data_IF_308722913323
#
_entry.id   IF_308722913323
#
_cell.length_a   1.000
_cell.length_b   1.000
_cell.length_c   1.000
_cell.angle_alpha   90.00
_cell.angle_beta   90.00
_cell.angle_gamma   90.00
#
_symmetry.space_group_name_H-M   'P 1'
#
loop_
_entity.id
_entity.type
_entity.pdbx_description
1 polymer ?
#
# COMPACT_ATOMS: atom_id res chain seq x y z
N UNK A 1 13.16 -0.01 -24.12
CA UNK A 1 13.88 -1.23 -25.26
C UNK A 1 14.26 -2.30 -24.01
N UNK A 2 14.43 -3.43 -24.30
CA UNK A 2 14.49 -4.62 -23.85
C UNK A 2 16.35 -4.94 -24.27
N UNK A 3 17.02 -4.92 -22.71
CA UNK A 3 18.71 -5.52 -22.97
C UNK A 3 18.54 -6.76 -23.20
N UNK A 4 19.29 -7.33 -24.55
CA UNK A 4 19.80 -8.53 -24.99
C UNK A 4 20.96 -8.93 -24.31
N UNK A 5 20.67 -10.11 -23.90
CA UNK A 5 22.27 -10.25 -23.30
C UNK A 5 23.22 -11.16 -24.56
N UNK A 6 23.81 -10.92 -24.74
CA UNK A 6 24.84 -11.40 -26.23
C UNK A 6 24.86 -13.22 -26.27
N UNK A 7 25.52 -13.86 -24.90
CA UNK A 7 25.80 -15.14 -24.88
C UNK A 7 24.79 -15.62 -23.69
N UNK A 8 23.48 -15.91 -23.82
CA UNK A 8 22.85 -16.20 -23.18
C UNK A 8 22.84 -17.59 -22.43
N UNK A 9 22.34 -18.22 -21.24
CA UNK A 9 22.40 -19.33 -21.05
C UNK A 9 21.54 -20.41 -21.82
N UNK A 10 20.02 -19.48 -21.84
CA UNK A 10 19.20 -20.43 -22.53
C UNK A 10 18.24 -18.87 -23.25
N UNK A 11 17.84 -19.61 -24.10
CA UNK A 11 16.59 -18.93 -24.95
C UNK A 11 15.60 -17.86 -24.20
N UNK A 12 14.74 -18.35 -22.87
CA UNK A 12 14.62 -17.78 -21.95
C UNK A 12 15.03 -16.90 -21.06
N UNK A 13 16.52 -17.12 -21.02
CA UNK A 13 16.61 -16.29 -20.30
C UNK A 13 18.02 -14.95 -21.33
N UNK A 14 17.57 -14.61 -22.28
CA UNK A 14 18.35 -14.00 -23.27
C UNK A 14 17.99 -12.27 -22.92
N UNK A 15 17.02 -11.36 -21.51
CA UNK A 15 16.89 -10.05 -21.70
C UNK A 15 17.14 -9.97 -20.38
N UNK A 16 17.65 -8.97 -19.43
CA UNK A 16 17.68 -8.12 -18.55
C UNK A 16 16.16 -7.80 -18.26
N UNK A 17 15.61 -8.14 -17.30
CA UNK A 17 14.67 -7.58 -16.67
C UNK A 17 14.50 -6.18 -16.11
N UNK A 18 13.26 -5.31 -16.46
CA UNK A 18 13.08 -4.25 -16.15
C UNK A 18 11.84 -4.44 -14.93
N UNK A 19 11.57 -5.19 -14.59
CA UNK A 19 10.34 -5.74 -13.49
C UNK A 19 10.91 -6.91 -12.92
N UNK A 20 10.77 -7.37 -11.94
CA UNK A 20 10.60 -8.45 -10.79
C UNK A 20 9.36 -9.40 -11.47
N UNK A 21 8.23 -8.62 -11.63
CA UNK A 21 7.25 -9.24 -11.92
C UNK A 21 6.79 -10.69 -12.96
N UNK A 22 8.21 -10.11 -14.32
CA UNK A 22 8.04 -11.19 -15.23
C UNK A 22 8.71 -12.48 -14.54
N UNK A 23 9.69 -12.61 -14.15
CA UNK A 23 9.85 -13.88 -13.06
C UNK A 23 9.01 -14.51 -11.84
N UNK A 24 8.30 -13.72 -11.27
CA UNK A 24 7.24 -13.99 -9.94
C UNK A 24 5.74 -14.59 -11.29
N UNK A 25 5.18 -13.76 -12.36
CA UNK A 25 4.73 -14.12 -12.79
C UNK A 25 4.58 -15.72 -13.52
N UNK A 26 5.90 -16.04 -14.19
CA UNK A 26 6.59 -17.09 -14.14
C UNK A 26 6.49 -18.29 -13.77
N UNK A 27 6.79 -17.89 -12.36
CA UNK A 27 6.52 -19.17 -11.20
C UNK A 27 5.31 -18.80 -10.92
N UNK A 28 4.87 -17.97 -10.24
CA UNK A 28 3.27 -18.13 -10.63
C UNK A 28 2.42 -18.94 -11.14
N UNK A 29 2.57 -18.90 -12.62
CA UNK A 29 1.75 -19.93 -13.92
C UNK A 29 2.39 -21.53 -13.32
N UNK A 30 3.69 -21.26 -13.05
CA UNK A 30 4.37 -23.02 -12.89
C UNK A 30 3.03 -23.66 -11.46
N UNK A 31 3.10 -22.97 -10.82
CA UNK A 31 2.22 -23.38 -9.55
C UNK A 31 0.90 -23.39 -9.83
N UNK A 32 0.45 -22.67 -10.35
CA UNK A 32 -1.02 -22.77 -10.75
C UNK A 32 -1.42 -23.77 -11.81
N UNK A 33 -0.21 -24.20 -12.44
CA UNK A 33 -0.65 -25.39 -13.76
C UNK A 33 -0.48 -26.92 -12.24
N UNK A 34 0.55 -26.64 -11.71
CA UNK A 34 0.39 -27.97 -10.08
C UNK A 34 -0.95 -27.66 -9.42
N UNK A 35 -1.43 -27.20 -9.40
CA UNK A 35 -2.95 -26.89 -8.73
C UNK A 35 -2.80 -25.94 -7.45
N UNK A 36 -1.92 -25.77 -7.13
CA UNK A 36 -1.52 -24.65 -6.11
C UNK A 36 -2.06 -23.14 -6.65
N UNK A 37 -3.78 -22.70 -5.56
CA UNK A 37 -4.41 -21.33 -6.11
C UNK A 37 -4.55 -20.31 -5.22
N UNK A 38 -3.57 -20.59 -3.68
CA UNK A 38 -3.76 -19.33 -2.89
C UNK A 38 -1.94 -19.40 -2.49
N UNK A 39 -1.22 -18.38 -3.48
CA UNK A 39 -0.04 -18.25 -3.64
C UNK A 39 0.42 -16.93 -3.33
N UNK A 40 1.23 -17.02 -2.55
CA UNK A 40 2.52 -15.93 -2.32
C UNK A 40 3.79 -16.23 -2.73
N UNK A 41 4.49 -15.40 -3.35
CA UNK A 41 5.42 -15.06 -3.97
C UNK A 41 6.53 -13.63 -3.55
N UNK A 42 7.78 -13.47 -3.19
CA UNK A 42 8.56 -12.75 -3.49
C UNK A 42 9.93 -12.88 -4.24
N UNK A 43 10.46 -11.75 -4.48
CA UNK A 43 12.05 -12.02 -4.41
C UNK A 43 12.49 -10.26 -4.36
N UNK A 44 13.81 -10.47 -3.96
CA UNK A 44 15.09 -9.26 -4.25
C UNK A 44 15.95 -9.41 -4.81
N UNK A 45 15.67 -8.47 -5.88
CA UNK A 45 17.01 -8.30 -6.72
C UNK A 45 16.95 -7.14 -7.89
N UNK A 46 18.37 -7.20 -8.60
CA UNK A 46 18.34 -6.34 -9.47
C UNK A 46 17.26 -6.26 -10.73
N UNK A 47 16.56 -5.24 -11.02
CA UNK A 47 16.02 -4.46 -12.41
C UNK A 47 16.78 -3.38 -13.29
N UNK A 48 16.75 -3.66 -14.57
CA UNK A 48 17.76 -3.30 -15.41
C UNK A 48 17.23 -1.90 -16.22
N UNK A 49 17.13 -0.67 -16.75
CA UNK A 49 17.10 0.08 -17.08
C UNK A 49 17.56 0.90 -18.20
N UNK A 50 19.28 -0.11 -18.51
CA UNK A 50 20.02 0.33 -19.46
C UNK A 50 21.11 -0.58 -19.48
N UNK A 51 22.23 -0.76 -20.65
CA UNK A 51 23.11 -1.47 -20.45
C UNK A 51 24.82 -1.32 -20.10
N UNK A 52 24.57 0.17 -19.40
CA UNK A 52 25.41 0.75 -18.85
C UNK A 52 25.70 -0.09 -17.28
N UNK A 53 26.92 0.09 -16.92
CA UNK A 53 27.18 -0.26 -15.12
C UNK A 53 26.34 1.06 -14.67
N UNK A 54 25.43 0.72 -13.51
CA UNK A 54 25.03 1.78 -12.47
C UNK A 54 23.37 1.84 -12.85
N UNK A 55 23.34 1.65 -14.24
CA UNK A 55 22.00 1.83 -14.85
C UNK A 55 21.01 0.66 -14.07
N UNK A 56 20.85 0.28 -12.94
CA UNK A 56 19.98 -0.65 -12.22
C UNK A 56 19.64 -0.32 -11.01
N UNK A 57 18.14 -1.38 -10.63
CA UNK A 57 18.36 -1.18 -9.09
C UNK A 57 17.58 -2.20 -8.35
N UNK A 58 18.40 -2.15 -7.00
CA UNK A 58 17.31 -3.26 -6.09
C UNK A 58 16.24 -3.04 -5.91
N UNK A 59 15.19 -3.83 -6.32
CA UNK A 59 13.75 -4.22 -5.71
C UNK A 59 13.55 -5.62 -4.97
N UNK A 60 12.53 -5.00 -4.28
CA UNK A 60 11.47 -6.02 -3.23
C UNK A 60 10.35 -6.26 -4.32
N UNK A 61 10.32 -7.64 -4.85
CA UNK A 61 8.79 -7.49 -5.85
C UNK A 61 8.05 -8.39 -4.99
N UNK A 62 6.84 -8.72 -4.90
CA UNK A 62 5.90 -9.76 -4.19
C UNK A 62 4.97 -9.78 -5.60
N UNK A 63 3.85 -10.82 -5.26
CA UNK A 63 3.06 -11.51 -6.18
C UNK A 63 2.19 -12.20 -4.87
N UNK A 64 0.95 -12.08 -5.12
CA UNK A 64 -0.17 -12.75 -3.79
C UNK A 64 -1.50 -13.15 -4.91
N UNK A 65 -1.59 -14.34 -4.84
CA UNK A 65 -2.83 -14.93 -5.83
C UNK A 65 -3.83 -15.71 -4.78
N UNK A 66 -5.24 -15.47 -5.01
CA UNK A 66 -6.19 -16.23 -4.25
C UNK A 66 -6.30 -15.96 -3.08
N UNK A 67 -6.63 -16.56 -2.11
CA UNK A 67 -7.32 -16.66 -0.52
C UNK A 67 -6.46 -15.86 0.41
N UNK A 68 -6.59 -14.95 1.00
CA UNK A 68 -5.81 -14.38 1.92
C UNK A 68 -5.55 -15.06 2.95
N UNK A 69 -6.71 -15.80 3.74
CA UNK A 69 -6.58 -16.40 4.44
C UNK A 69 -7.80 -18.13 4.04
N UNK A 70 -7.00 -19.36 4.47
CA UNK A 70 -7.77 -20.27 4.69
C UNK A 70 -9.53 -20.44 5.44
N UNK A 71 -10.40 -20.76 4.44
CA UNK A 71 -11.51 -20.43 5.15
C UNK A 71 -11.66 -21.10 6.56
N UNK A 72 -12.69 -21.22 7.70
CA UNK A 72 -12.35 -21.43 9.00
C UNK A 72 -13.91 -21.62 9.50
N UNK A 73 -13.97 -22.53 10.91
CA UNK A 73 -15.57 -22.22 10.96
C UNK A 73 -15.76 -20.58 11.60
N UNK A 74 -14.85 -20.08 11.99
CA UNK A 74 -15.38 -18.52 12.22
C UNK A 74 -14.81 -17.32 11.59
N UNK A 75 -14.30 -17.65 10.45
CA UNK A 75 -13.89 -16.56 9.42
C UNK A 75 -14.49 -16.97 7.77
N UNK A 76 -15.10 -16.24 7.12
CA UNK A 76 -14.87 -16.95 5.87
C UNK A 76 -13.83 -16.31 5.27
N UNK A 77 -13.70 -17.08 4.00
CA UNK A 77 -12.15 -16.53 3.08
C UNK A 77 -12.68 -15.49 2.18
N UNK A 78 -11.51 -14.99 2.31
CA UNK A 78 -12.20 -13.48 1.39
C UNK A 78 -10.88 -13.44 0.08
N UNK A 79 -10.85 -13.13 -0.98
CA UNK A 79 -9.67 -13.01 -1.98
C UNK A 79 -8.60 -12.24 -1.31
N UNK A 80 -7.94 -12.20 -1.97
CA UNK A 80 -6.44 -10.71 -2.15
C UNK A 80 -6.87 -9.90 -2.87
N UNK A 81 -6.71 -8.60 -2.33
CA UNK A 81 -6.88 -7.48 -2.90
C UNK A 81 -5.94 -6.33 -2.70
N UNK A 82 -6.18 -5.26 -3.48
CA UNK A 82 -5.07 -3.86 -3.96
C UNK A 82 -4.95 -3.39 -1.87
N UNK A 83 -5.84 -3.73 -1.02
CA UNK A 83 -5.32 -3.35 0.12
C UNK A 83 -4.60 -4.12 1.17
N UNK A 84 -3.98 -5.03 0.59
CA UNK A 84 -3.44 -6.15 0.84
C UNK A 84 -1.91 -6.11 0.25
N UNK A 85 -1.82 -5.84 -0.78
CA UNK A 85 -0.39 -5.30 -1.48
C UNK A 85 -0.08 -3.68 -0.45
N UNK A 86 -0.91 -3.08 -0.30
CA UNK A 86 -0.83 -1.97 0.13
C UNK A 86 -0.15 -1.78 1.20
N UNK A 87 -0.95 -2.95 2.34
CA UNK A 87 -0.59 -3.19 3.07
C UNK A 87 1.40 -3.18 3.48
N UNK A 88 1.24 -4.62 2.79
CA UNK A 88 2.85 -5.15 2.51
C UNK A 88 3.61 -4.05 2.45
N UNK A 89 3.34 -2.75 1.45
CA UNK A 89 4.46 -1.96 1.34
C UNK A 89 4.54 -1.23 2.61
N UNK A 90 3.34 -0.70 2.73
CA UNK A 90 3.61 0.16 4.36
C UNK A 90 4.66 -0.31 5.39
N UNK A 91 4.01 -1.55 5.70
CA UNK A 91 4.80 -2.30 6.83
C UNK A 91 6.04 -2.22 6.58
N UNK A 92 6.65 -2.85 5.72
CA UNK A 92 7.82 -2.60 4.65
C UNK A 92 8.14 -1.66 4.86
N UNK A 93 7.95 -0.28 4.78
CA UNK A 93 8.75 0.86 5.03
C UNK A 93 8.72 1.11 6.03
N UNK A 94 7.83 1.06 6.87
CA UNK A 94 7.85 1.30 8.80
C UNK A 94 8.62 0.59 9.16
N UNK A 95 9.07 -0.35 8.92
CA UNK A 95 10.14 -1.29 9.41
C UNK A 95 11.77 -1.01 8.84
N UNK A 96 11.54 -0.15 7.57
CA UNK A 96 12.66 0.44 7.24
C UNK A 96 12.85 1.84 7.55
N UNK A 97 11.80 2.36 9.32
CA UNK A 97 11.97 3.79 9.58
C UNK A 97 11.42 4.51 9.10
N UNK A 98 10.35 4.45 7.87
CA UNK A 98 9.67 5.31 7.42
C UNK A 98 8.06 5.10 8.49
N UNK A 99 7.85 7.00 8.38
CA UNK A 99 6.86 7.09 9.34
C UNK A 99 5.49 7.04 7.77
N UNK A 100 4.37 5.77 7.98
CA UNK A 100 3.47 5.60 7.52
C UNK A 100 2.27 7.10 7.00
N UNK A 101 2.29 7.88 7.89
CA UNK A 101 1.66 9.33 7.82
C UNK A 101 2.30 10.30 7.04
N UNK A 102 3.57 9.77 6.95
CA UNK A 102 4.05 10.77 5.86
C UNK A 102 4.32 10.00 4.73
N UNK A 103 3.93 9.17 4.12
CA UNK A 103 3.89 8.66 2.91
C UNK A 103 2.82 9.21 2.24
N UNK A 104 3.14 9.95 0.58
CA UNK A 104 1.93 10.06 -0.22
C UNK A 104 1.77 9.05 -1.55
N UNK A 105 0.71 9.25 -1.28
CA UNK A 105 0.02 8.04 -2.26
C UNK A 105 -0.73 8.99 -3.79
N UNK A 106 -0.54 8.17 -4.54
CA UNK A 106 -1.32 8.38 -5.89
C UNK A 106 -1.29 7.01 -6.70
N UNK A 107 -2.53 7.93 -7.37
CA UNK A 107 -2.64 6.37 -8.88
C UNK A 107 -2.30 6.56 -9.89
N UNK A 108 -1.54 7.47 -10.32
CA UNK A 108 -0.40 7.28 -11.50
C UNK A 108 0.77 6.02 -11.48
N UNK A 109 -0.04 5.09 -11.57
CA UNK A 109 1.18 3.87 -11.77
C UNK A 109 1.00 2.85 -13.27
N UNK A 110 2.08 2.26 -13.38
CA UNK A 110 2.48 1.92 -14.65
C UNK A 110 0.93 0.79 -15.11
N UNK A 111 1.40 0.64 -16.50
CA UNK A 111 -0.36 0.09 -17.22
C UNK A 111 0.29 -1.00 -17.31
N UNK A 112 0.85 -1.86 -16.49
CA UNK A 112 0.93 -3.21 -15.93
C UNK A 112 -0.38 -3.90 -14.51
N UNK A 113 -0.59 -2.48 -14.09
CA UNK A 113 -1.56 -2.50 -13.12
C UNK A 113 -2.95 -2.00 -13.56
N UNK A 114 -3.63 -2.27 -12.75
CA UNK A 114 -5.33 -2.24 -12.95
C UNK A 114 -5.31 -0.31 -12.65
N UNK A 115 -6.07 0.41 -13.38
CA UNK A 115 -6.09 1.79 -13.37
C UNK A 115 -7.03 2.33 -12.28
N UNK A 116 -7.51 1.62 -11.84
CA UNK A 116 -8.75 1.87 -10.32
C UNK A 116 -8.31 1.47 -9.08
N UNK A 117 -7.45 0.36 -9.02
CA UNK A 117 -6.96 -0.64 -8.25
C UNK A 117 -5.68 -0.65 -8.38
N UNK A 118 -4.62 0.30 -8.00
CA UNK A 118 -3.22 0.55 -7.90
C UNK A 118 -2.73 2.36 -7.22
N UNK A 119 -1.58 2.17 -6.55
CA UNK A 119 -1.27 3.42 -6.34
C UNK A 119 0.21 3.33 -6.19
N UNK A 120 1.30 4.79 -6.27
CA UNK A 120 2.73 4.46 -6.27
C UNK A 120 2.32 4.99 -4.93
N UNK A 121 3.83 4.77 -4.38
CA UNK A 121 3.64 5.88 -2.67
C UNK A 121 5.46 6.04 -2.62
N UNK A 122 5.36 7.30 -2.39
CA UNK A 122 6.26 8.33 -2.29
C UNK A 122 6.71 9.26 -0.63
N UNK A 123 7.99 8.78 -0.27
CA UNK A 123 8.34 9.50 1.25
C UNK A 123 7.90 10.71 1.68
N UNK A 124 7.53 11.30 0.79
CA UNK A 124 7.15 12.63 0.70
C UNK A 124 6.01 13.24 0.14
N UNK A 125 5.23 14.49 0.40
CA UNK A 125 4.39 15.17 -0.70
C UNK A 125 4.94 15.81 -2.24
N UNK A 126 6.22 16.32 -1.85
CA UNK A 126 7.09 16.51 -2.96
C UNK A 126 6.99 15.83 -3.94
N UNK A 127 6.15 14.09 -3.73
CA UNK A 127 6.96 13.19 -4.99
C UNK A 127 7.99 13.10 -5.60
N UNK A 128 8.82 13.63 -4.85
CA UNK A 128 10.80 13.15 -5.26
C UNK A 128 11.34 11.74 -5.46
N UNK A 129 10.62 11.01 -4.11
CA UNK A 129 11.52 9.82 -3.79
C UNK A 129 9.88 8.58 -4.40
N UNK A 130 10.08 8.42 -5.38
CA UNK A 130 9.21 6.88 -5.26
C UNK A 130 9.95 6.09 -4.96
N UNK A 131 8.90 5.31 -3.55
CA UNK A 131 9.16 4.37 -3.12
C UNK A 131 8.71 2.94 -3.27
N UNK A 132 7.89 2.80 -4.04
CA UNK A 132 7.08 1.77 -4.32
C UNK A 132 5.56 2.04 -5.43
N UNK A 133 5.73 0.72 -5.92
CA UNK A 133 4.16 0.27 -6.62
C UNK A 133 3.52 -0.26 -5.64
N UNK A 134 2.09 -0.14 -5.81
CA UNK A 134 1.24 -1.94 -5.29
C UNK A 134 0.14 -1.56 -6.52
N UNK A 135 -0.31 -2.64 -6.37
CA UNK A 135 -2.06 -2.99 -7.34
C UNK A 135 -2.66 -4.19 -7.55
N UNK A 136 -3.50 -4.18 -7.75
CA UNK A 136 -4.21 -5.49 -8.58
C UNK A 136 -3.34 -5.93 -10.35
N UNK A 137 -3.01 -6.69 -10.67
CA UNK A 137 -2.49 -6.51 -11.96
C UNK A 137 -3.39 -6.71 -12.60
N UNK A 138 -3.36 -6.14 -14.03
CA UNK A 138 -4.24 -5.39 -15.04
C UNK A 138 -4.63 -6.65 -15.78
N UNK A 139 -6.13 -6.66 -16.09
CA UNK A 139 -6.93 -7.96 -16.52
C UNK A 139 -6.42 -8.28 -17.85
N UNK A 140 -6.17 -7.32 -18.91
CA UNK A 140 -5.35 -7.82 -19.80
C UNK A 140 -3.74 -8.88 -19.41
N UNK A 141 -3.06 -8.67 -18.63
CA UNK A 141 -2.33 -9.30 -18.51
C UNK A 141 -2.43 -10.62 -18.32
N UNK A 142 -3.54 -10.71 -17.29
CA UNK A 142 -3.96 -12.50 -16.97
C UNK A 142 -4.50 -13.15 -18.13
N UNK A 143 -5.42 -12.59 -18.67
CA UNK A 143 -5.84 -13.02 -20.30
C UNK A 143 -5.01 -13.21 -20.90
N UNK A 144 -3.59 -12.46 -21.56
CA UNK A 144 -2.18 -12.80 -22.63
C UNK A 144 -1.92 -13.96 -21.64
N UNK A 145 -1.36 -14.25 -21.03
CA UNK A 145 -0.51 -15.29 -19.81
C UNK A 145 -1.44 -16.18 -19.60
N UNK A 146 -3.05 -16.27 -19.93
CA UNK A 146 -3.64 -17.77 -19.49
C UNK A 146 -3.66 -17.79 -17.95
N UNK A 147 -3.49 -17.04 -17.31
CA UNK A 147 -3.47 -17.24 -15.37
C UNK A 147 -4.78 -17.69 -15.18
N UNK A 148 -4.87 -18.53 -14.52
CA UNK A 148 -6.21 -18.83 -14.05
C UNK A 148 -6.45 -18.82 -12.38
N UNK A 149 -5.90 -17.53 -11.90
CA UNK A 149 -6.77 -16.99 -10.76
C UNK A 149 -7.72 -15.69 -10.85
N UNK A 150 -8.12 -16.11 -9.87
CA UNK A 150 -9.50 -15.09 -9.64
C UNK A 150 -9.19 -13.42 -8.99
N UNK A 151 -8.02 -13.70 -8.61
CA UNK A 151 -7.32 -11.99 -7.80
C UNK A 151 -5.50 -12.83 -7.96
N UNK A 152 -5.18 -11.15 -8.46
CA UNK A 152 -3.73 -11.34 -8.45
C UNK A 152 -3.28 -9.84 -8.02
N UNK A 153 -2.49 -9.86 -6.59
CA UNK A 153 -1.90 -8.39 -6.50
C UNK A 153 -0.48 -8.41 -6.27
N UNK A 154 -0.19 -7.37 -6.93
CA UNK A 154 1.31 -6.99 -6.81
C UNK A 154 1.91 -5.81 -6.15
N UNK A 155 3.55 -5.67 -5.90
CA UNK A 155 4.08 -4.41 -5.51
C UNK A 155 5.61 -4.84 -5.25
N UNK A 156 6.09 -3.47 -5.71
CA UNK A 156 7.91 -3.42 -6.00
C UNK A 156 7.86 -1.99 -5.23
N UNK A 157 8.90 -2.15 -4.56
CA UNK A 157 9.66 -1.37 -3.66
C UNK A 157 11.00 -1.47 -4.36
N UNK A 158 11.69 0.00 -4.50
CA UNK A 158 12.63 0.51 -4.84
C UNK A 158 13.37 1.31 -3.54
N UNK A 159 14.28 0.07 -3.34
CA UNK A 159 15.33 0.00 -1.95
C UNK A 159 16.50 0.95 -2.19
N UNK A 160 16.60 1.22 -3.35
CA UNK A 160 17.56 2.38 -3.24
C UNK A 160 17.44 3.69 -3.49
N UNK A 161 16.10 4.18 -3.35
CA UNK A 161 14.88 5.35 -3.48
C UNK A 161 14.71 5.70 -1.96
N UNK A 162 15.02 4.62 -1.07
CA UNK A 162 14.46 4.71 0.18
C UNK A 162 15.60 5.80 1.08
N UNK A 163 16.95 6.00 0.99
CA UNK A 163 18.54 6.36 1.34
C UNK A 163 17.79 5.92 2.79
N UNK A 164 18.12 5.09 3.34
CA UNK A 164 18.48 4.50 4.28
C UNK A 164 19.56 5.24 5.16
N UNK A 165 18.82 5.52 6.05
CA UNK A 165 20.57 6.31 6.97
C UNK A 165 20.07 5.63 8.00
N UNK A 166 21.59 5.68 8.91
CA UNK A 166 21.77 5.15 10.21
C UNK A 166 21.07 5.23 11.41
N UNK A 167 20.17 6.76 10.97
CA UNK A 167 19.24 7.77 12.28
C UNK A 167 17.70 6.59 11.46
N UNK A 168 17.44 6.59 10.47
CA UNK A 168 16.26 5.60 10.05
C UNK A 168 16.05 4.23 11.03
N UNK A 169 17.37 3.59 10.42
CA UNK A 169 17.62 2.07 11.49
C UNK A 169 17.60 2.48 13.04
N UNK A 170 17.52 3.60 13.51
CA UNK A 170 17.41 3.05 15.05
C UNK A 170 16.51 3.02 15.23
N UNK A 171 16.87 1.61 16.38
CA UNK A 171 15.77 1.08 16.55
C UNK A 171 14.66 1.87 18.39
N UNK A 172 15.07 3.02 18.45
CA UNK A 172 14.37 3.65 19.35
C UNK A 172 13.25 3.91 18.46
N UNK A 173 12.32 2.80 18.90
CA UNK A 173 10.48 3.39 19.02
C UNK A 173 10.58 4.23 19.97
N UNK A 174 9.62 5.20 19.54
CA UNK A 174 9.06 6.03 20.61
C UNK A 174 9.07 5.53 22.02
N UNK A 175 9.37 5.59 23.31
CA UNK A 175 9.29 5.60 24.28
C UNK A 175 7.23 5.53 24.12
N UNK A 176 6.97 4.48 24.64
CA UNK A 176 5.51 4.00 24.73
C UNK A 176 4.71 4.79 25.87
N UNK A 177 3.99 6.10 25.86
CA UNK A 177 3.37 6.46 26.52
C UNK A 177 2.04 6.54 26.76
N UNK A 178 1.76 5.99 28.01
CA UNK A 178 0.09 5.66 28.37
C UNK A 178 -0.61 6.73 29.45
N UNK A 179 -1.71 7.64 28.51
CA UNK A 179 -2.35 7.99 29.66
C UNK A 179 -2.72 7.78 30.42
N UNK A 180 -3.26 8.42 31.36
CA UNK A 180 -3.64 7.38 32.73
C UNK A 180 -5.09 8.07 32.08
N UNK A 181 -5.67 8.64 31.59
CA UNK A 181 -7.09 9.22 31.28
C UNK A 181 -7.56 8.89 30.49
N UNK A 182 -9.07 8.92 30.39
CA UNK A 182 -9.69 8.33 29.70
C UNK A 182 -9.78 8.71 28.26
N UNK A 183 -10.21 7.99 27.09
CA UNK A 183 -9.92 8.55 25.71
C UNK A 183 -11.55 8.94 25.80
N UNK A 184 -11.99 9.19 24.30
CA UNK A 184 -13.51 9.73 23.72
C UNK A 184 -13.16 9.62 22.45
N UNK A 185 -14.12 9.13 22.14
CA UNK A 185 -14.40 8.75 20.85
C UNK A 185 -15.28 9.27 19.96
N UNK A 186 -15.14 9.68 18.84
CA UNK A 186 -16.43 10.78 17.97
C UNK A 186 -16.23 10.02 16.65
N UNK A 187 -17.62 9.87 16.01
CA UNK A 187 -17.72 9.61 14.71
C UNK A 187 -18.41 10.94 14.18
N UNK A 188 -17.80 11.19 12.96
CA UNK A 188 -18.02 12.38 12.30
C UNK A 188 -18.44 11.40 10.53
N UNK A 189 -19.35 12.03 9.79
CA UNK A 189 -19.52 11.93 8.17
C UNK A 189 -19.42 12.95 7.30
N UNK A 190 -18.55 13.00 6.61
CA UNK A 190 -18.46 14.06 5.58
C UNK A 190 -18.49 13.55 4.02
N UNK A 191 -19.60 14.31 3.30
CA UNK A 191 -19.87 14.52 2.00
C UNK A 191 -19.05 15.11 1.17
N UNK A 192 -18.30 14.57 0.11
CA UNK A 192 -17.08 15.27 -0.27
C UNK A 192 -17.03 14.72 -1.73
N UNK A 193 -16.57 15.49 -2.68
CA UNK A 193 -16.42 14.56 -4.35
C UNK A 193 -16.02 13.47 -4.29
N UNK A 194 -16.57 12.92 -5.29
CA UNK A 194 -16.09 11.33 -5.60
C UNK A 194 -14.73 10.91 -5.70
N UNK A 195 -14.02 12.05 -6.54
CA UNK A 195 -12.64 11.95 -6.67
C UNK A 195 -11.57 12.93 -5.34
N UNK A 196 -12.57 12.89 -4.34
CA UNK A 196 -11.49 13.64 -3.15
C UNK A 196 -10.95 12.24 -2.30
N UNK A 197 -9.34 12.59 -1.97
CA UNK A 197 -8.71 12.08 -1.59
C UNK A 197 -8.68 11.65 0.07
N UNK A 198 -9.48 10.61 0.43
CA UNK A 198 -9.29 10.43 1.98
C UNK A 198 -8.37 10.64 2.94
N UNK A 199 -7.38 10.89 2.56
CA UNK A 199 -5.80 11.39 3.06
C UNK A 199 -5.59 12.33 3.68
N UNK A 200 -6.46 13.60 2.71
CA UNK A 200 -6.48 14.81 3.03
C UNK A 200 -7.55 15.25 3.77
N UNK A 201 -8.18 14.49 4.05
CA UNK A 201 -9.07 14.38 5.11
C UNK A 201 -9.12 14.25 6.41
N UNK A 202 -7.70 12.94 6.84
CA UNK A 202 -7.18 12.42 7.84
C UNK A 202 -5.94 13.46 7.89
N UNK A 203 -5.60 14.05 7.14
CA UNK A 203 -4.79 15.06 7.08
C UNK A 203 -4.83 16.28 7.99
N UNK A 204 -5.98 17.14 7.40
CA UNK A 204 -6.75 18.00 7.83
C UNK A 204 -7.56 17.80 9.40
N UNK A 205 -8.08 16.58 9.76
CA UNK A 205 -8.47 16.65 11.11
C UNK A 205 -7.46 16.32 12.05
N UNK A 206 -6.41 15.84 11.91
CA UNK A 206 -5.07 15.54 12.50
C UNK A 206 -4.09 16.69 12.88
N UNK A 207 -4.48 17.37 12.01
CA UNK A 207 -3.93 19.38 12.09
C UNK A 207 -4.95 19.93 13.03
N UNK A 208 -6.10 19.30 13.56
CA UNK A 208 -6.08 20.35 14.32
C UNK A 208 -5.90 20.22 15.86
N UNK A 209 -5.55 19.26 16.01
CA UNK A 209 -4.58 19.47 17.50
C UNK A 209 -4.19 18.03 17.48
N UNK A 210 -2.64 18.42 17.21
CA UNK A 210 -2.08 16.59 17.34
C UNK A 210 -1.38 16.34 18.94
N UNK A 211 -1.88 17.08 19.59
CA UNK A 211 -1.77 16.91 21.03
C UNK A 211 -2.97 15.92 21.69
N UNK A 212 -4.08 16.57 21.05
CA UNK A 212 -5.26 15.30 21.80
C UNK A 212 -6.06 14.36 20.92
N UNK A 213 -5.54 14.27 19.54
CA UNK A 213 -6.13 13.49 18.66
C UNK A 213 -4.92 12.53 18.24
N UNK A 214 -5.37 11.54 18.53
CA UNK A 214 -4.38 10.27 18.81
C UNK A 214 -4.35 9.36 17.55
N UNK A 215 -6.08 9.35 17.18
CA UNK A 215 -6.06 8.03 16.15
C UNK A 215 -6.91 8.77 14.78
N UNK A 216 -7.21 8.56 13.61
CA UNK A 216 -8.33 9.17 12.60
C UNK A 216 -8.39 7.89 12.00
N UNK A 217 -9.73 7.28 11.71
CA UNK A 217 -9.82 5.48 11.15
C UNK A 217 -10.83 6.21 10.52
N UNK A 218 -11.12 6.19 9.08
CA UNK A 218 -12.33 5.55 8.13
C UNK A 218 -12.54 4.23 8.81
N UNK A 219 -13.89 4.17 8.46
CA UNK A 219 -14.28 2.76 9.03
C UNK A 219 -15.79 2.72 7.64
N UNK A 220 -16.05 3.49 7.42
CA UNK A 220 -16.80 3.11 5.71
C UNK A 220 -16.60 4.57 5.37
N UNK A 221 -16.92 4.12 3.52
CA UNK A 221 -17.28 5.04 2.71
C UNK A 221 -18.90 4.46 1.82
N UNK A 222 -19.65 5.30 2.31
CA UNK A 222 -20.66 5.12 1.33
C UNK A 222 -20.90 6.17 -0.13
N UNK A 223 -21.53 5.48 -1.15
CA UNK A 223 -22.15 5.35 -2.58
C UNK A 223 -23.29 5.21 -2.63
N UNK A 224 -24.47 5.71 -2.23
CA UNK A 224 -25.35 5.16 -2.53
C UNK A 224 -26.80 5.85 -2.50
N UNK A 225 -28.11 5.56 -1.88
CA UNK A 225 -29.54 6.29 -1.92
C UNK A 225 -28.66 7.32 -0.97
N UNK A 226 -29.90 9.01 -1.19
CA UNK A 226 -29.71 10.13 -0.63
C UNK A 226 -27.79 10.49 -0.59
N UNK A 227 -26.89 9.98 -1.05
CA UNK A 227 -25.94 11.18 -1.71
C UNK A 227 -25.59 11.09 -3.54
N UNK A 228 -25.62 12.51 -3.47
CA UNK A 228 -25.19 12.90 -5.03
C UNK A 228 -24.63 12.18 -5.68
N UNK A 229 -24.68 11.52 -7.05
CA UNK A 229 -24.20 10.78 -7.82
C UNK A 229 -22.45 11.19 -8.01
N UNK A 230 -21.97 12.44 -7.89
CA UNK A 230 -20.76 13.00 -7.84
C UNK A 230 -19.78 13.13 -6.48
N UNK A 231 -20.54 12.43 -5.49
CA UNK A 231 -20.18 12.49 -4.08
C UNK A 231 -20.19 11.26 -3.66
N UNK A 232 -19.47 11.22 -2.45
CA UNK A 232 -19.60 10.09 -1.39
C UNK A 232 -19.15 10.41 0.15
N UNK A 233 -20.20 9.87 0.86
CA UNK A 233 -19.89 10.31 2.40
C UNK A 233 -18.61 8.96 2.66
N UNK A 234 -17.72 10.01 3.75
CA UNK A 234 -16.78 9.37 4.31
C UNK A 234 -16.68 9.48 6.04
N UNK A 235 -16.97 8.28 5.94
CA UNK A 235 -17.34 8.17 7.90
C UNK A 235 -16.10 8.15 8.51
N UNK A 236 -15.94 8.24 9.41
CA UNK A 236 -14.56 8.91 10.50
C UNK A 236 -14.50 8.46 11.23
N UNK A 237 -13.38 7.52 12.00
CA UNK A 237 -14.03 7.67 14.03
C UNK A 237 -12.47 8.76 14.34
N UNK A 238 -12.97 9.32 15.33
CA UNK A 238 -11.90 10.12 15.85
C UNK A 238 -11.37 9.82 17.41
N UNK A 239 -10.16 8.99 17.68
CA UNK A 239 -9.82 8.84 19.28
C UNK A 239 -9.03 10.10 19.80
N UNK A 240 -9.76 10.72 20.68
CA UNK A 240 -9.38 11.84 20.98
C UNK A 240 -8.67 11.78 22.53
N UNK A 241 -7.28 12.15 23.44
CA UNK A 241 -7.09 11.84 24.54
C UNK A 241 -6.02 12.97 24.66
N UNK A 242 -5.98 13.36 26.23
CA UNK A 242 -5.26 13.91 26.76
C UNK A 242 -4.14 13.58 27.59
N UNK A 243 -3.07 14.01 27.58
CA UNK A 243 -1.97 13.33 28.63
C UNK A 243 -2.22 14.17 30.20
N UNK A 244 -2.77 15.27 30.12
CA UNK A 244 -2.41 15.91 31.17
C UNK A 244 -3.93 16.09 31.93
N UNK A 245 -5.17 16.12 31.53
CA UNK A 245 -6.22 15.67 32.45
C UNK A 245 -7.28 15.16 31.14
N UNK A 246 -8.49 14.81 32.16
CA UNK A 246 -9.85 13.73 31.82
C UNK A 246 -10.50 15.12 30.68
N UNK A 247 -10.65 15.09 29.38
CA UNK A 247 -11.64 15.79 28.80
C UNK A 247 -12.86 15.62 29.14
N UNK A 248 -13.53 16.96 29.50
CA UNK A 248 -14.89 17.71 29.50
C UNK A 248 -15.76 17.58 28.42
N UNK A 249 -16.59 17.73 28.45
CA UNK A 249 -17.56 17.87 27.24
C UNK A 249 -17.41 19.15 26.18
N UNK A 250 -17.33 20.28 27.05
CA UNK A 250 -16.73 21.72 26.14
C UNK A 250 -15.43 21.31 25.78
N UNK A 251 -14.67 20.80 26.47
CA UNK A 251 -13.03 20.84 25.53
C UNK A 251 -13.47 19.41 24.55
N UNK A 252 -14.28 19.02 24.38
CA UNK A 252 -14.36 18.41 22.77
C UNK A 252 -15.07 18.87 22.09
N UNK A 253 -16.20 19.77 22.18
CA UNK A 253 -17.33 20.53 21.36
C UNK A 253 -16.11 21.76 20.96
N UNK A 254 -15.03 21.92 21.34
CA UNK A 254 -13.97 23.00 21.06
C UNK A 254 -13.35 22.54 19.94
N UNK A 255 -12.94 21.13 19.49
CA UNK A 255 -12.56 20.80 18.48
C UNK A 255 -13.99 20.10 16.92
N UNK A 256 -14.68 20.50 17.39
CA UNK A 256 -15.83 20.26 16.94
C UNK A 256 -16.10 21.48 15.81
#
# INVERSE_FOLDING_TARGET
KSIEIVNPISSDLNVLRNSIFSNLIFYLAKNLDRGFKDISLFEIGPVFFGSEPGEQETVIGGLNSGKKSRSSWLEKARNVDVYDAKQVVVQTLEEAGFNANKLFIDDNTPNYFHPGKSGRVFLNKGKENLAAYFGELHPNILKKLDLKCEALVGFEIFIDNLKITAKSLKDQKSKFEVSDYQKSERDFAFIVDKNFISQDLIDVIYNVDKNLIKEVKIFDVYLGENIPEDKKSIAIDVIIQSMEKTLKEHDLDLLN
#
